data_IF_572591560300
#
_entry.id   IF_572591560300
#
_cell.length_a   1.000
_cell.length_b   1.000
_cell.length_c   1.000
_cell.angle_alpha   90.00
_cell.angle_beta   90.00
_cell.angle_gamma   90.00
#
_symmetry.space_group_name_H-M   'P 1'
#
loop_
_entity.id
_entity.type
_entity.pdbx_description
1 polymer ?
#
# COMPACT_ATOMS: atom_id res chain seq x y z
N UNK A 1 -3.66 58.67 5.72
CA UNK A 1 -2.56 58.42 4.76
C UNK A 1 -1.63 57.45 6.13
N UNK A 2 -0.80 57.63 6.86
CA UNK A 2 -0.22 57.33 7.60
C UNK A 2 -1.02 55.05 7.89
N UNK A 3 -2.57 55.37 7.89
CA UNK A 3 -2.71 53.91 8.63
C UNK A 3 -3.31 53.19 7.01
N UNK A 4 -2.99 53.71 5.88
CA UNK A 4 -3.29 53.16 4.59
C UNK A 4 -1.60 52.23 4.00
N UNK A 5 -0.69 53.08 4.68
CA UNK A 5 0.88 52.86 4.35
C UNK A 5 0.87 51.31 5.10
N UNK A 6 0.64 51.69 6.47
CA UNK A 6 0.98 50.15 7.60
C UNK A 6 0.38 49.05 7.21
N UNK A 7 -1.07 48.96 6.56
CA UNK A 7 -1.55 48.21 6.13
C UNK A 7 -1.08 47.35 4.70
N UNK A 8 -0.60 48.68 3.71
CA UNK A 8 -0.26 47.86 2.73
C UNK A 8 1.59 46.78 3.30
N UNK A 9 2.20 47.04 4.12
CA UNK A 9 3.36 46.83 4.53
C UNK A 9 3.14 45.37 5.20
N UNK A 10 2.11 45.40 5.66
CA UNK A 10 1.64 44.07 6.61
C UNK A 10 1.10 42.97 5.90
N UNK A 11 0.52 43.74 4.59
CA UNK A 11 0.28 42.57 3.72
C UNK A 11 1.09 41.78 3.08
N UNK A 12 2.21 43.13 2.69
CA UNK A 12 3.48 42.18 1.88
C UNK A 12 3.95 41.15 3.23
N UNK A 13 4.82 41.48 3.83
CA UNK A 13 5.19 40.91 4.82
C UNK A 13 4.71 39.78 4.84
N UNK A 14 3.36 39.50 5.21
CA UNK A 14 2.47 38.28 5.14
C UNK A 14 2.19 37.69 3.97
N UNK A 15 2.53 37.95 2.60
CA UNK A 15 2.63 36.92 1.30
C UNK A 15 3.77 36.64 0.90
N UNK A 16 5.04 37.49 1.58
CA UNK A 16 6.46 37.14 1.75
C UNK A 16 6.51 35.87 2.67
N UNK A 17 5.59 35.69 4.03
CA UNK A 17 6.02 34.86 4.86
C UNK A 17 5.68 33.63 4.22
N UNK A 18 4.67 33.93 3.57
CA UNK A 18 3.57 32.45 2.56
C UNK A 18 4.35 32.33 1.81
N UNK A 19 5.22 33.00 0.64
CA UNK A 19 5.61 32.31 -0.01
C UNK A 19 7.08 31.66 0.32
N UNK A 20 7.85 32.64 1.34
CA UNK A 20 9.14 31.71 1.95
C UNK A 20 9.01 30.23 2.66
N UNK A 21 7.31 30.20 2.98
CA UNK A 21 7.26 29.12 3.66
C UNK A 21 6.66 27.67 2.89
N UNK A 22 6.17 28.27 1.48
CA UNK A 22 5.99 27.58 0.27
C UNK A 22 7.30 27.27 -0.34
N UNK A 23 8.08 27.99 -0.65
CA UNK A 23 9.39 27.42 -0.76
C UNK A 23 10.34 26.70 -0.39
N UNK A 24 9.88 26.53 0.93
CA UNK A 24 10.74 25.92 2.30
C UNK A 24 9.54 24.48 1.32
N UNK A 25 9.36 23.94 0.76
CA UNK A 25 9.44 22.63 0.02
C UNK A 25 11.11 21.80 0.57
N UNK A 26 10.29 20.96 1.73
CA UNK A 26 11.70 20.36 2.60
C UNK A 26 12.57 19.55 1.70
N UNK A 27 13.23 20.13 1.39
CA UNK A 27 14.33 19.28 0.27
C UNK A 27 14.17 17.82 0.71
N UNK A 28 13.90 16.91 0.19
CA UNK A 28 13.55 15.38 0.97
C UNK A 28 14.77 14.70 0.38
N UNK A 29 15.76 14.05 1.90
CA UNK A 29 17.06 13.16 1.22
C UNK A 29 16.72 12.30 0.86
N UNK A 30 16.64 12.02 -0.59
CA UNK A 30 16.42 10.26 -1.20
C UNK A 30 17.54 9.54 -0.98
N UNK A 31 18.45 9.89 -0.18
CA UNK A 31 19.45 9.34 0.26
C UNK A 31 19.78 8.56 1.79
N UNK A 32 18.89 9.03 2.10
CA UNK A 32 18.54 8.41 3.85
C UNK A 32 17.66 7.18 3.42
N UNK A 33 17.96 5.94 3.15
CA UNK A 33 17.53 4.50 3.35
C UNK A 33 17.20 4.06 4.64
N UNK A 34 15.70 4.34 4.86
CA UNK A 34 15.67 3.53 5.99
C UNK A 34 14.36 2.31 6.21
N UNK A 35 13.96 1.97 5.09
CA UNK A 35 12.57 1.67 5.05
C UNK A 35 12.65 -0.04 3.94
N UNK A 36 12.82 -1.34 4.00
CA UNK A 36 12.06 -1.44 5.43
C UNK A 36 13.24 -1.65 6.35
N UNK A 37 13.04 -1.82 7.64
CA UNK A 37 14.25 -1.41 8.72
C UNK A 37 15.22 -2.14 8.90
N UNK A 38 15.15 -3.27 8.43
CA UNK A 38 16.28 -4.68 8.13
C UNK A 38 17.52 -4.28 6.94
N UNK A 39 16.62 -4.03 5.66
CA UNK A 39 17.36 -3.57 4.51
C UNK A 39 17.43 -2.82 3.98
N UNK A 40 17.20 -1.27 4.55
CA UNK A 40 16.84 -0.49 4.30
C UNK A 40 17.58 0.46 3.03
N UNK A 41 16.00 -0.01 1.66
CA UNK A 41 16.13 0.23 0.25
C UNK A 41 15.65 1.29 -0.08
N UNK A 42 14.50 1.86 0.67
CA UNK A 42 13.84 3.14 0.61
C UNK A 42 13.79 3.85 1.66
N UNK A 43 13.98 5.65 1.08
CA UNK A 43 13.83 5.93 2.19
C UNK A 43 12.04 6.61 2.14
N UNK A 44 11.85 6.59 3.82
CA UNK A 44 10.51 6.65 3.79
C UNK A 44 10.44 7.72 5.15
N UNK A 45 10.44 9.16 5.45
CA UNK A 45 9.91 10.02 5.92
C UNK A 45 8.22 10.37 5.70
N UNK A 46 7.27 9.94 6.85
CA UNK A 46 6.00 10.30 7.13
C UNK A 46 6.00 12.17 7.13
N UNK A 47 7.03 12.66 7.73
CA UNK A 47 6.90 14.05 8.50
C UNK A 47 7.44 14.87 6.90
N UNK A 48 8.09 14.38 6.50
CA UNK A 48 8.66 14.89 4.93
C UNK A 48 7.52 15.19 3.81
N UNK A 49 6.39 14.77 4.11
CA UNK A 49 5.34 14.29 3.10
C UNK A 49 4.48 15.43 3.57
N UNK A 50 4.03 16.22 2.39
CA UNK A 50 2.98 17.25 2.57
C UNK A 50 1.66 16.70 3.59
N UNK A 51 1.12 17.95 4.28
CA UNK A 51 -0.08 16.45 5.35
C UNK A 51 -1.26 16.50 4.45
N UNK A 52 -1.24 17.25 3.12
CA UNK A 52 -2.75 16.88 2.26
C UNK A 52 -2.50 14.96 1.76
N UNK A 53 -0.95 14.79 1.89
CA UNK A 53 -0.92 13.50 1.24
C UNK A 53 -0.30 12.43 2.17
N UNK A 54 -0.48 13.10 3.58
CA UNK A 54 0.31 12.06 4.41
C UNK A 54 -0.87 10.75 4.80
N UNK A 55 -1.83 10.86 4.82
CA UNK A 55 -3.01 9.92 4.88
C UNK A 55 -2.50 8.88 3.67
N UNK A 56 -2.62 9.78 2.31
CA UNK A 56 -2.32 8.43 1.46
C UNK A 56 -1.59 7.61 1.58
N UNK A 57 -0.13 8.18 1.65
CA UNK A 57 1.28 7.42 2.09
C UNK A 57 1.29 6.56 3.38
N UNK A 58 0.33 6.82 4.14
CA UNK A 58 0.31 5.72 5.44
C UNK A 58 -0.88 4.78 4.95
N UNK A 59 -1.62 5.06 4.07
CA UNK A 59 -2.28 3.96 3.65
C UNK A 59 -1.47 3.12 2.41
N UNK A 60 -0.70 3.64 1.83
CA UNK A 60 0.07 2.63 1.18
C UNK A 60 1.20 1.82 1.56
N UNK A 61 0.97 2.93 2.94
CA UNK A 61 2.09 1.79 3.60
C UNK A 61 1.70 0.56 4.76
N UNK A 62 0.09 1.28 5.19
CA UNK A 62 0.08 -0.10 6.07
C UNK A 62 -0.77 -1.02 5.16
N UNK A 63 -0.81 -0.89 3.95
CA UNK A 63 -1.27 -1.66 2.70
C UNK A 63 -0.21 -3.09 2.40
N UNK A 64 1.00 -2.03 2.50
CA UNK A 64 1.88 -2.91 2.10
C UNK A 64 2.39 -3.93 3.20
N UNK A 65 1.90 -3.75 4.57
CA UNK A 65 2.22 -4.33 5.79
C UNK A 65 1.14 -5.49 5.31
N UNK A 66 0.09 -5.12 5.65
CA UNK A 66 -1.18 -6.10 5.62
C UNK A 66 -1.00 -6.67 4.57
N UNK A 67 -0.37 -6.87 3.14
CA UNK A 67 0.14 -7.97 2.59
C UNK A 67 1.03 -8.89 2.84
N UNK A 68 2.04 -8.18 3.82
CA UNK A 68 2.72 -9.48 3.99
C UNK A 68 2.20 -10.20 5.33
N UNK A 69 1.40 -9.77 5.78
CA UNK A 69 0.36 -10.52 7.38
C UNK A 69 -0.39 -11.33 6.05
N UNK A 70 -0.99 -10.86 4.94
CA UNK A 70 -1.80 -11.55 4.58
C UNK A 70 -0.84 -12.97 4.03
N UNK A 71 0.43 -12.69 3.20
CA UNK A 71 0.99 -14.00 2.71
C UNK A 71 1.52 -15.08 3.88
N UNK A 72 1.82 -14.41 5.30
CA UNK A 72 2.47 -15.39 6.08
C UNK A 72 1.18 -16.05 6.71
N UNK A 73 -0.33 -15.63 6.65
CA UNK A 73 -1.15 -16.09 7.13
C UNK A 73 -1.62 -17.00 6.47
N UNK A 74 -1.71 -16.72 4.76
CA UNK A 74 -2.43 -17.59 4.23
C UNK A 74 -0.92 -18.98 3.82
N UNK A 75 0.12 -18.68 4.06
CA UNK A 75 1.10 -19.93 4.28
C UNK A 75 1.02 -20.66 5.20
N UNK A 76 0.28 -20.33 7.01
CA UNK A 76 -0.13 -20.98 7.63
C UNK A 76 -1.32 -21.43 7.81
N UNK A 77 -2.16 -21.32 7.11
CA UNK A 77 -3.71 -21.59 6.58
C UNK A 77 -3.43 -22.89 5.91
N UNK A 78 -3.28 -22.55 4.92
CA UNK A 78 -2.91 -23.56 3.77
C UNK A 78 -1.62 -24.64 3.89
N UNK A 79 -0.70 -25.08 5.16
CA UNK A 79 -0.39 -25.72 5.61
C UNK A 79 -1.03 -26.80 6.60
N UNK A 80 -1.83 -25.86 7.60
CA UNK A 80 -2.95 -26.54 8.56
C UNK A 80 -3.62 -27.54 7.63
N UNK A 81 -4.14 -26.99 6.42
CA UNK A 81 -5.36 -27.31 5.33
C UNK A 81 -4.56 -28.61 4.76
N UNK A 82 -3.43 -28.64 4.44
CA UNK A 82 -2.89 -29.55 4.39
C UNK A 82 -2.66 -31.01 5.09
N UNK A 83 -2.34 -30.37 6.28
CA UNK A 83 -2.53 -31.71 7.42
C UNK A 83 -3.65 -31.61 7.64
N UNK A 84 -4.77 -31.51 7.30
CA UNK A 84 -6.07 -32.25 7.52
C UNK A 84 -6.61 -33.09 5.85
N UNK A 85 -5.74 -33.17 4.74
CA UNK A 85 -5.98 -34.24 3.79
C UNK A 85 -6.14 -33.13 2.68
N UNK A 86 -6.19 -31.99 2.66
CA UNK A 86 -6.44 -31.09 1.48
C UNK A 86 -5.37 -30.96 0.72
N UNK A 87 -5.29 -30.73 -0.81
CA UNK A 87 -4.32 -30.62 -1.46
C UNK A 87 -3.09 -29.90 -1.17
N UNK A 88 -2.34 -30.91 -0.29
CA UNK A 88 -0.61 -29.64 -0.48
C UNK A 88 -0.29 -28.84 -1.39
N UNK A 89 -0.71 -28.50 -2.42
CA UNK A 89 0.23 -27.93 -3.87
C UNK A 89 -0.45 -26.52 -3.34
N UNK A 90 -1.51 -26.13 -2.83
CA UNK A 90 -1.84 -24.73 -2.32
C UNK A 90 -0.65 -24.12 -1.82
N UNK A 91 0.09 -24.98 -0.81
CA UNK A 91 1.39 -24.17 0.30
C UNK A 91 1.91 -23.98 -0.74
N UNK A 92 2.52 -24.81 -2.17
CA UNK A 92 3.67 -23.90 -3.26
C UNK A 92 2.91 -23.07 -3.72
N UNK A 93 1.88 -22.57 -3.75
CA UNK A 93 1.40 -21.57 -4.46
C UNK A 93 1.20 -20.37 -3.68
N UNK A 94 0.92 -20.42 -2.45
CA UNK A 94 1.20 -19.64 -1.26
C UNK A 94 2.62 -18.91 -1.16
N UNK A 95 3.73 -20.04 -1.50
CA UNK A 95 5.06 -19.91 -1.43
C UNK A 95 5.13 -18.76 -2.78
N UNK A 96 4.82 -19.45 -3.89
CA UNK A 96 4.96 -18.72 -5.04
C UNK A 96 4.32 -17.35 -5.31
N UNK A 97 3.01 -16.99 -4.38
CA UNK A 97 3.04 -15.71 -4.05
C UNK A 97 3.54 -14.84 -2.97
N UNK A 98 4.19 -15.36 -1.88
CA UNK A 98 5.19 -14.55 -0.99
C UNK A 98 6.55 -14.35 -1.93
N UNK A 99 6.94 -14.88 -3.35
CA UNK A 99 8.01 -14.92 -3.94
C UNK A 99 7.58 -13.58 -4.79
N UNK A 100 6.39 -14.09 -5.80
CA UNK A 100 6.13 -13.18 -6.98
C UNK A 100 4.80 -11.74 -6.68
N UNK A 101 4.32 -12.04 -5.73
CA UNK A 101 3.03 -11.00 -5.36
C UNK A 101 3.64 -10.08 -4.25
N UNK A 102 4.06 -10.19 -3.58
CA UNK A 102 4.50 -9.52 -2.50
C UNK A 102 6.13 -8.81 -2.86
N UNK A 103 6.91 -9.38 -3.89
CA UNK A 103 8.02 -8.22 -4.59
C UNK A 103 7.30 -6.94 -5.37
N UNK A 104 6.30 -7.67 -6.10
CA UNK A 104 5.50 -6.58 -6.57
C UNK A 104 5.02 -5.44 -5.95
N UNK A 105 4.28 -5.45 -4.64
CA UNK A 105 3.92 -4.41 -3.81
C UNK A 105 4.83 -4.20 -2.58
N UNK A 106 5.90 -4.69 -2.35
CA UNK A 106 6.61 -4.91 -1.20
C UNK A 106 8.24 -4.39 -1.27
N UNK A 107 8.62 -4.81 -2.41
CA UNK A 107 10.02 -5.01 -3.00
C UNK A 107 10.74 -6.34 -2.22
N UNK A 108 11.94 -6.92 -2.83
CA UNK A 108 12.68 -6.74 -3.60
C UNK A 108 12.89 -8.30 -4.46
N UNK A 109 13.68 -8.46 -5.29
CA UNK A 109 15.13 -9.52 -5.24
C UNK A 109 15.46 -9.26 -6.56
N UNK A 110 15.97 -8.59 -8.22
CA UNK A 110 15.92 -8.53 -9.04
C UNK A 110 15.88 -6.69 -9.39
N UNK A 111 17.13 -6.12 -8.57
CA UNK A 111 17.51 -4.94 -9.82
C UNK A 111 16.47 -3.71 -10.68
N UNK A 112 15.11 -3.76 -10.53
CA UNK A 112 14.39 -2.36 -10.84
C UNK A 112 13.18 -1.99 -10.06
N UNK A 113 13.20 -1.34 -8.54
CA UNK A 113 12.27 -0.61 -8.01
C UNK A 113 11.28 -1.14 -7.80
N UNK A 114 11.21 -1.24 -6.27
CA UNK A 114 9.43 -1.57 -5.92
C UNK A 114 8.62 -1.10 -6.63
N UNK A 115 7.50 -1.84 -7.24
CA UNK A 115 6.42 -0.85 -8.19
C UNK A 115 5.15 -0.01 -8.08
N UNK A 116 4.79 0.21 -6.69
CA UNK A 116 3.92 0.23 -6.35
C UNK A 116 3.63 1.47 -4.70
N UNK A 117 3.87 0.81 -3.87
CA UNK A 117 4.26 1.79 -2.55
C UNK A 117 5.42 2.49 -2.67
N UNK A 118 6.52 2.16 -3.76
CA UNK A 118 8.01 2.97 -3.66
C UNK A 118 7.64 3.91 -5.01
N UNK A 119 6.85 3.42 -5.81
CA UNK A 119 6.18 4.86 -6.84
C UNK A 119 4.83 5.42 -6.84
N UNK A 120 4.05 5.49 -6.01
CA UNK A 120 3.15 5.87 -5.14
C UNK A 120 3.36 6.92 -4.39
N UNK A 121 4.33 6.59 -3.34
CA UNK A 121 5.01 7.59 -2.46
C UNK A 121 5.89 8.19 -3.30
N UNK A 122 6.75 8.04 -4.11
CA UNK A 122 7.83 9.26 -4.77
C UNK A 122 7.01 9.82 -6.02
N UNK A 123 6.11 9.21 -6.65
CA UNK A 123 4.97 9.86 -7.31
C UNK A 123 4.08 10.86 -6.63
N UNK A 124 3.55 10.66 -5.97
CA UNK A 124 2.82 11.96 -4.79
C UNK A 124 3.67 13.35 -4.42
N UNK A 125 5.45 12.54 -4.03
CA UNK A 125 6.36 13.42 -3.12
C UNK A 125 6.92 14.55 -4.15
N UNK A 126 7.90 14.19 -5.29
CA UNK A 126 8.73 14.11 -6.32
C UNK A 126 8.42 14.19 -7.76
N UNK A 127 8.06 13.23 -8.02
CA UNK A 127 7.44 12.82 -9.88
C UNK A 127 6.62 12.59 -9.64
N UNK A 128 5.35 13.10 -10.92
CA UNK A 128 4.26 12.69 -10.84
C UNK A 128 3.91 12.08 -12.07
N UNK A 129 5.31 11.67 -12.68
CA UNK A 129 4.64 10.80 -13.86
C UNK A 129 4.67 9.42 -13.57
N UNK A 130 5.21 9.22 -12.30
CA UNK A 130 5.56 7.92 -11.29
C UNK A 130 4.45 7.30 -11.20
N UNK A 131 2.94 8.36 -10.76
CA UNK A 131 1.83 8.54 -10.67
C UNK A 131 0.90 7.68 -11.59
N UNK A 132 0.66 7.88 -12.94
CA UNK A 132 0.06 7.38 -14.22
C UNK A 132 0.51 6.06 -14.03
N UNK A 133 1.81 5.32 -14.29
CA UNK A 133 2.02 3.74 -14.26
C UNK A 133 1.67 3.36 -12.46
N UNK A 134 1.75 3.72 -11.25
CA UNK A 134 0.92 3.53 -10.58
C UNK A 134 -0.67 3.16 -10.44
N UNK A 135 -1.39 4.76 -11.07
CA UNK A 135 -2.99 4.66 -11.31
C UNK A 135 -2.97 3.43 -11.76
N UNK A 136 -2.45 2.66 -13.56
CA UNK A 136 -3.14 1.42 -14.15
C UNK A 136 -2.62 0.05 -13.34
N UNK A 137 -1.61 0.18 -12.69
CA UNK A 137 -1.23 -1.09 -11.92
C UNK A 137 -2.21 -1.12 -10.83
N UNK A 138 -2.24 -0.25 -9.84
CA UNK A 138 -3.09 -0.19 -9.18
C UNK A 138 -4.57 -0.59 -9.08
N UNK A 139 -5.09 -0.17 -10.17
CA UNK A 139 -6.55 -0.51 -10.58
C UNK A 139 -6.55 -2.36 -11.05
N UNK A 140 -5.41 -2.21 -12.16
CA UNK A 140 -5.26 -4.36 -12.20
C UNK A 140 -5.14 -4.78 -10.93
N UNK A 141 -4.61 -4.53 -9.81
CA UNK A 141 -4.37 -4.89 -8.67
C UNK A 141 -5.42 -5.05 -7.80
N UNK A 142 -6.12 -4.28 -7.76
CA UNK A 142 -7.23 -4.03 -6.61
C UNK A 142 -8.48 -5.28 -7.48
N UNK A 143 -8.88 -5.22 -8.93
CA UNK A 143 -9.22 -6.39 -9.45
C UNK A 143 -9.41 -7.36 -9.52
N UNK A 144 -7.86 -8.11 -9.46
CA UNK A 144 -7.53 -9.21 -8.87
C UNK A 144 -7.69 -9.43 -7.36
N UNK A 145 -7.35 -8.81 -6.47
CA UNK A 145 -7.58 -9.03 -5.49
C UNK A 145 -9.15 -8.97 -4.93
N UNK A 146 -9.81 -8.11 -5.46
CA UNK A 146 -11.51 -8.84 -5.19
C UNK A 146 -11.63 -9.87 -5.95
N UNK A 147 -11.32 -10.66 -7.48
CA UNK A 147 -11.37 -11.69 -7.38
C UNK A 147 -11.09 -12.96 -6.83
N UNK A 148 -9.50 -12.80 -6.57
CA UNK A 148 -9.46 -13.89 -5.11
C UNK A 148 -9.67 -13.69 -4.11
N UNK A 149 -10.69 -12.78 -3.48
CA UNK A 149 -11.29 -13.00 -2.28
C UNK A 149 -12.46 -13.41 -2.59
N UNK A 150 -13.27 -13.70 -3.40
CA UNK A 150 -14.18 -14.50 -4.07
C UNK A 150 -13.97 -15.68 -4.63
N UNK A 151 -12.70 -16.36 -5.36
CA UNK A 151 -13.24 -17.23 -5.76
C UNK A 151 -11.78 -18.09 -5.35
N UNK A 152 -12.14 -19.41 -5.02
CA UNK A 152 -10.89 -20.01 -4.37
C UNK A 152 -10.28 -20.72 -5.30
N UNK A 153 -9.12 -19.91 -5.92
CA UNK A 153 -7.57 -20.22 -6.69
C UNK A 153 -6.54 -20.29 -6.34
N UNK A 154 -5.17 -20.98 -6.89
CA UNK A 154 -3.99 -20.39 -6.01
C UNK A 154 -3.73 -20.39 -4.76
N UNK A 155 -4.56 -21.01 -4.47
CA UNK A 155 -4.36 -21.04 -2.60
C UNK A 155 -4.45 -20.17 -2.01
N UNK A 156 -5.24 -19.20 -2.53
CA UNK A 156 -7.23 -18.66 -2.12
C UNK A 156 -7.82 -19.38 -1.46
N UNK A 157 -8.29 -19.18 -0.20
CA UNK A 157 -9.31 -19.80 -0.25
C UNK A 157 -11.08 -19.09 -0.80
N UNK A 158 -11.01 -17.46 -0.28
CA UNK A 158 -12.08 -16.79 -0.90
C UNK A 158 -13.20 -17.05 0.08
N UNK A 159 -14.17 -16.01 -0.51
CA UNK A 159 -15.36 -16.63 0.63
C UNK A 159 -16.14 -17.51 0.40
N UNK A 160 -16.32 -18.46 -1.06
CA UNK A 160 -17.30 -19.76 -1.67
C UNK A 160 -16.38 -21.21 -1.27
N UNK A 161 -15.48 -20.85 -0.82
CA UNK A 161 -14.91 -22.02 -0.33
C UNK A 161 -14.89 -21.88 1.88
N UNK A 162 -15.16 -20.92 2.26
CA UNK A 162 -15.58 -20.70 3.72
C UNK A 162 -16.55 -21.38 4.53
N UNK A 163 -17.98 -21.81 3.83
CA UNK A 163 -19.00 -22.77 4.09
C UNK A 163 -18.38 -23.93 4.33
N UNK A 164 -17.51 -24.32 3.38
CA UNK A 164 -17.00 -25.61 3.65
C UNK A 164 -16.06 -25.93 4.47
N UNK A 165 -15.14 -25.39 4.56
CA UNK A 165 -14.18 -25.15 6.08
C UNK A 165 -14.89 -24.85 6.83
N UNK A 166 -15.72 -24.31 7.09
CA UNK A 166 -16.45 -24.22 8.80
C UNK A 166 -17.51 -25.02 9.49
N UNK A 167 -18.17 -25.86 7.98
CA UNK A 167 -18.30 -27.26 8.06
C UNK A 167 -17.43 -28.38 8.58
N UNK A 168 -16.40 -28.77 8.21
CA UNK A 168 -15.38 -29.53 8.33
C UNK A 168 -13.91 -29.32 8.62
N UNK A 169 -13.37 -28.36 9.03
CA UNK A 169 -12.99 -27.96 8.84
C UNK A 169 -12.89 -26.57 9.85
N UNK A 170 -13.60 -26.18 11.10
CA UNK A 170 -13.52 -24.59 11.87
C UNK A 170 -12.63 -23.89 12.18
N UNK A 171 -11.45 -24.51 12.55
CA UNK A 171 -10.25 -23.63 12.92
C UNK A 171 -9.69 -23.04 11.70
N UNK A 172 -10.04 -23.78 10.53
CA UNK A 172 -9.11 -23.06 9.17
C UNK A 172 -10.37 -22.20 8.23
N UNK A 173 -11.62 -22.63 8.70
CA UNK A 173 -12.67 -21.60 8.11
C UNK A 173 -12.22 -19.94 9.19
N UNK A 174 -12.09 -19.95 10.35
CA UNK A 174 -11.63 -19.07 11.45
C UNK A 174 -10.89 -17.93 10.59
N UNK A 175 -9.72 -18.75 10.16
CA UNK A 175 -7.96 -18.65 9.56
C UNK A 175 -8.28 -18.17 8.13
N UNK A 176 -9.21 -18.22 7.28
CA UNK A 176 -9.38 -18.09 5.87
C UNK A 176 -10.57 -16.70 6.21
N UNK A 177 -11.47 -16.84 7.30
CA UNK A 177 -12.52 -15.54 7.42
C UNK A 177 -11.37 -14.22 7.19
N UNK A 178 -10.56 -14.51 8.58
CA UNK A 178 -9.31 -13.61 8.90
C UNK A 178 -8.59 -13.21 7.60
N UNK A 179 -8.44 -13.79 6.96
CA UNK A 179 -7.65 -13.69 5.32
C UNK A 179 -7.96 -13.01 4.27
N UNK A 180 -9.64 -13.23 4.78
CA UNK A 180 -10.60 -12.38 3.66
C UNK A 180 -10.89 -11.33 4.33
N UNK A 181 -11.17 -10.95 5.12
CA UNK A 181 -11.02 -9.42 6.29
C UNK A 181 -9.97 -8.44 5.78
N UNK A 182 -8.70 -8.91 6.07
CA UNK A 182 -7.04 -8.39 5.84
C UNK A 182 -7.40 -8.26 4.11
N UNK A 183 -8.01 -9.19 3.52
CA UNK A 183 -7.64 -8.68 1.84
C UNK A 183 -8.79 -7.54 1.69
N UNK A 184 -9.59 -7.78 2.04
CA UNK A 184 -10.75 -6.45 2.05
C UNK A 184 -10.63 -5.16 2.27
N UNK A 185 -9.24 -5.33 3.48
CA UNK A 185 -9.06 -3.43 3.77
C UNK A 185 -7.97 -3.52 3.10
N UNK A 186 -6.99 -4.19 2.65
CA UNK A 186 -5.94 -4.12 1.50
C UNK A 186 -6.71 -2.91 0.53
N UNK A 187 -7.76 -4.33 -0.57
CA UNK A 187 -8.48 -3.85 -1.28
C UNK A 187 -9.01 -2.28 -1.45
N UNK A 188 -9.98 -2.17 0.15
CA UNK A 188 -10.47 -0.54 0.72
C UNK A 188 -8.86 0.50 0.77
N UNK A 189 -8.03 0.06 1.42
CA UNK A 189 -7.09 1.29 1.67
C UNK A 189 -6.20 1.36 0.01
N UNK A 190 -6.15 0.17 -0.78
CA UNK A 190 -5.66 0.56 -1.82
C UNK A 190 -6.70 1.55 -3.11
N UNK A 191 -7.73 1.44 -2.84
CA UNK A 191 -8.51 1.93 -3.64
C UNK A 191 -8.71 3.51 -3.01
N UNK A 192 -8.72 3.68 -1.43
CA UNK A 192 -8.74 5.26 -1.14
C UNK A 192 -7.86 5.88 -1.17
N UNK A 193 -6.52 5.05 -1.15
CA UNK A 193 -4.98 5.76 -1.84
C UNK A 193 -5.12 6.35 -3.62
N UNK A 194 -5.85 4.84 -3.91
CA UNK A 194 -5.84 5.48 -5.41
C UNK A 194 -7.10 7.26 -5.94
N UNK A 195 -8.07 6.55 -5.19
CA UNK A 195 -9.20 7.69 -5.06
C UNK A 195 -8.85 9.29 -4.75
N UNK A 196 -7.76 9.08 -3.58
CA UNK A 196 -7.28 10.51 -3.59
C UNK A 196 -6.09 10.90 -4.51
N UNK A 197 -5.12 10.26 -4.92
CA UNK A 197 -4.46 10.86 -5.87
C UNK A 197 -4.87 10.86 -6.95
N UNK A 198 -6.36 10.81 -7.47
CA UNK A 198 -6.73 11.38 -8.85
C UNK A 198 -7.56 12.41 -8.54
N UNK A 199 -7.83 12.43 -7.31
CA UNK A 199 -8.82 13.93 -6.90
C UNK A 199 -7.46 15.14 -6.59
N UNK A 200 -5.96 14.91 -6.06
CA UNK A 200 -5.57 15.78 -5.99
C UNK A 200 -5.11 16.62 -7.49
N UNK A 201 -5.24 17.53 -7.68
CA UNK A 201 -5.02 18.44 -8.86
C UNK A 201 -3.45 18.65 -9.04
N UNK A 202 -3.54 18.21 -10.23
CA UNK A 202 -1.96 19.02 -11.02
C UNK A 202 -2.06 20.30 -11.17
#
# INVERSE_FOLDING_TARGET
MASFVTNTVLNESMRQFKSNQNDQKQKIDWNDFNYPPLIKVIHYNIEEVQPEYRLVVRSLWLSSILIVAYTLLNIIDNSIQAGNGIDGIRILYSFMFLFSFNPIQLQHIFHSQSFIFYRGYKGVVSDPYLLVLYKWVQIVLILCWITFSIVAILGFNGFIILQFLFEFLPFCGVLALFEDIIMLIIVFLSGFALFRIWNIKE
#
